data_IF_264879062575
#
_entry.id   IF_264879062575
#
_cell.length_a   1.000
_cell.length_b   1.000
_cell.length_c   1.000
_cell.angle_alpha   90.00
_cell.angle_beta   90.00
_cell.angle_gamma   90.00
#
_symmetry.space_group_name_H-M   'P 1'
#
loop_
_entity.id
_entity.type
_entity.pdbx_description
1 polymer ?
#
# COMPACT_ATOMS: atom_id res chain seq x y z
N UNK A 1 -4.58 -36.24 -4.51
CA UNK A 1 -3.26 -36.10 -4.91
C UNK A 1 -1.86 -35.84 -3.86
N UNK A 2 -1.52 -37.11 -2.72
CA UNK A 2 -0.34 -36.44 -2.00
C UNK A 2 0.77 -35.39 -2.12
N UNK A 3 0.89 -35.30 -3.56
CA UNK A 3 2.39 -34.37 -3.27
C UNK A 3 2.09 -33.23 -3.77
N UNK A 4 0.19 -32.53 -4.39
CA UNK A 4 -0.41 -31.50 -4.41
C UNK A 4 -0.18 -30.74 -2.90
N UNK A 5 -0.45 -31.38 -2.16
CA UNK A 5 -0.90 -31.12 -0.80
C UNK A 5 -0.03 -31.10 0.11
N UNK A 6 1.28 -31.55 -0.13
CA UNK A 6 2.56 -31.75 0.58
C UNK A 6 3.11 -30.40 0.32
N UNK A 7 3.09 -30.05 -1.50
CA UNK A 7 4.06 -29.08 -1.90
C UNK A 7 3.22 -27.59 -1.30
N UNK A 8 1.66 -27.70 -1.23
CA UNK A 8 1.21 -26.55 -0.89
C UNK A 8 1.65 -26.35 0.47
N UNK A 9 1.81 -27.64 1.47
CA UNK A 9 1.72 -26.96 2.66
C UNK A 9 2.90 -26.58 3.24
N UNK A 10 4.50 -27.15 2.38
CA UNK A 10 5.45 -26.47 2.79
C UNK A 10 5.75 -25.24 2.14
N UNK A 11 5.23 -24.60 0.87
CA UNK A 11 4.86 -23.03 0.67
C UNK A 11 4.35 -22.04 1.09
N UNK A 12 3.24 -23.07 1.90
CA UNK A 12 2.29 -22.00 2.86
C UNK A 12 3.03 -21.46 3.92
N UNK A 13 4.02 -22.31 4.78
CA UNK A 13 5.32 -22.55 5.96
C UNK A 13 6.24 -21.41 5.62
N UNK A 14 6.83 -21.25 3.93
CA UNK A 14 8.38 -20.52 3.53
C UNK A 14 7.60 -19.24 3.49
N UNK A 15 5.58 -18.87 3.02
CA UNK A 15 5.30 -17.92 3.01
C UNK A 15 4.90 -17.17 4.47
N UNK A 16 4.24 -18.09 5.42
CA UNK A 16 4.14 -17.57 6.56
C UNK A 16 5.60 -16.97 6.84
N UNK A 17 6.84 -17.56 7.66
CA UNK A 17 7.99 -17.27 7.82
C UNK A 17 8.55 -16.14 7.17
N UNK A 18 8.55 -15.63 5.56
CA UNK A 18 8.86 -14.82 5.23
C UNK A 18 7.77 -13.35 5.69
N UNK A 19 6.68 -13.64 6.00
CA UNK A 19 5.82 -12.83 6.59
C UNK A 19 6.19 -12.40 8.12
N UNK A 20 7.04 -13.25 8.74
CA UNK A 20 7.64 -13.29 10.10
C UNK A 20 6.30 -14.26 11.28
N UNK A 21 5.65 -15.27 10.54
CA UNK A 21 4.75 -15.60 11.02
C UNK A 21 3.30 -15.00 11.56
N UNK A 22 3.28 -13.74 10.85
CA UNK A 22 2.08 -13.22 10.74
C UNK A 22 0.97 -13.41 10.66
N UNK A 23 1.07 -14.33 9.66
CA UNK A 23 -0.25 -14.76 8.61
C UNK A 23 -0.01 -16.19 8.67
N UNK A 24 -1.39 -16.77 8.51
CA UNK A 24 -1.33 -18.46 7.80
C UNK A 24 -1.86 -17.92 6.34
N UNK A 25 -1.13 -19.31 5.51
CA UNK A 25 -1.10 -19.36 4.13
C UNK A 25 -2.19 -20.28 3.43
N UNK A 26 -2.35 -20.31 2.59
CA UNK A 26 -2.93 -21.32 1.94
C UNK A 26 -2.04 -22.02 1.26
N UNK A 27 -0.77 -21.42 0.65
CA UNK A 27 0.59 -22.03 -0.44
C UNK A 27 0.38 -21.62 -1.78
N UNK A 28 -0.55 -20.62 -2.21
CA UNK A 28 -0.89 -20.40 -3.72
C UNK A 28 -0.26 -19.27 -3.90
N UNK A 29 0.64 -19.73 -5.20
CA UNK A 29 1.67 -18.77 -5.69
C UNK A 29 0.48 -17.35 -6.31
N UNK A 30 1.80 -16.47 -6.27
CA UNK A 30 1.19 -15.03 -7.12
C UNK A 30 0.90 -15.48 -8.75
N UNK A 31 2.09 -16.29 -9.27
CA UNK A 31 0.82 -16.40 -10.25
C UNK A 31 -0.54 -16.96 -10.70
N UNK A 32 0.02 -18.11 -10.10
CA UNK A 32 -1.69 -18.99 -9.82
C UNK A 32 -3.06 -17.74 -9.57
N UNK A 33 -2.64 -16.81 -8.44
CA UNK A 33 -3.64 -16.13 -7.56
C UNK A 33 -3.82 -14.67 -9.50
N UNK A 34 -3.12 -14.61 -9.58
CA UNK A 34 -3.30 -13.79 -11.20
C UNK A 34 -4.06 -14.08 -12.43
N UNK A 35 -3.55 -15.41 -12.30
CA UNK A 35 -4.86 -16.30 -13.85
C UNK A 35 -6.21 -16.49 -12.80
N UNK A 36 -6.16 -16.10 -11.64
CA UNK A 36 -7.75 -16.44 -11.19
C UNK A 36 -8.31 -14.67 -10.87
N UNK A 37 -7.47 -13.84 -11.12
CA UNK A 37 -7.95 -12.47 -11.04
C UNK A 37 -8.26 -11.58 -12.75
N UNK A 38 -7.26 -12.59 -13.60
CA UNK A 38 -7.60 -12.65 -15.00
C UNK A 38 -8.90 -13.04 -15.70
N UNK A 39 -9.21 -14.29 -14.57
CA UNK A 39 -10.52 -14.43 -14.69
C UNK A 39 -11.62 -13.74 -14.59
N UNK A 40 -11.87 -13.37 -13.28
CA UNK A 40 -13.13 -12.65 -12.63
C UNK A 40 -12.89 -11.55 -12.59
N UNK A 41 -11.97 -10.64 -12.52
CA UNK A 41 -11.88 -9.30 -12.41
C UNK A 41 -12.41 -8.33 -13.40
N UNK A 42 -12.17 -8.63 -14.79
CA UNK A 42 -13.06 -8.55 -15.99
C UNK A 42 -14.51 -7.82 -16.20
N UNK A 43 -15.30 -9.49 -15.19
CA UNK A 43 -16.68 -9.05 -15.01
C UNK A 43 -17.15 -8.09 -14.06
N UNK A 44 -16.15 -8.20 -12.55
CA UNK A 44 -16.79 -7.05 -11.93
C UNK A 44 -16.09 -6.02 -12.27
N UNK A 45 -15.57 -5.62 -13.31
CA UNK A 45 -15.60 -4.24 -13.50
C UNK A 45 -16.41 -3.87 -14.66
N UNK A 46 -17.56 -4.47 -15.25
CA UNK A 46 -18.77 -4.44 -16.13
C UNK A 46 -19.89 -3.60 -14.65
N UNK A 47 -19.99 -4.25 -13.40
CA UNK A 47 -20.92 -3.57 -12.70
C UNK A 47 -20.86 -2.16 -12.64
N UNK A 48 -19.50 -1.25 -12.58
CA UNK A 48 -18.88 -0.26 -12.31
C UNK A 48 -19.08 0.27 -10.41
N UNK A 49 -19.28 -0.40 -9.50
CA UNK A 49 -19.30 -0.28 -8.25
C UNK A 49 -18.29 -1.48 -7.55
N UNK A 50 -18.14 -1.22 -6.28
CA UNK A 50 -17.36 -1.72 -5.40
C UNK A 50 -18.23 -2.87 -4.79
N UNK A 51 -18.56 -4.31 -4.87
CA UNK A 51 -18.64 -5.20 -4.18
C UNK A 51 -18.39 -5.30 -2.66
N UNK A 52 -18.64 -4.45 -1.73
CA UNK A 52 -17.97 -4.45 -0.59
C UNK A 52 -18.45 -5.49 0.29
N UNK A 53 -19.07 -6.26 0.26
CA UNK A 53 -20.03 -7.81 0.58
C UNK A 53 -18.70 -8.48 0.64
N UNK A 54 -18.43 -8.61 -0.73
CA UNK A 54 -17.02 -9.56 -1.25
C UNK A 54 -15.85 -9.24 -0.34
N UNK A 55 -15.48 -7.62 -1.02
CA UNK A 55 -14.76 -7.20 0.13
C UNK A 55 -14.58 -7.42 1.72
N UNK A 56 -15.51 -7.58 2.26
CA UNK A 56 -15.45 -7.81 3.88
C UNK A 56 -15.74 -9.45 4.22
N UNK A 57 -16.32 -9.93 3.39
CA UNK A 57 -16.05 -11.31 3.28
C UNK A 57 -14.59 -12.41 3.39
N UNK A 58 -13.57 -11.45 2.34
CA UNK A 58 -12.57 -12.00 2.07
C UNK A 58 -11.58 -11.48 3.42
N UNK A 59 -11.54 -10.24 3.26
CA UNK A 59 -11.16 -9.33 4.71
C UNK A 59 -10.84 -10.04 5.52
N UNK A 60 -11.83 -10.73 5.89
CA UNK A 60 -12.12 -11.60 7.23
C UNK A 60 -11.67 -12.99 7.13
N UNK A 61 -11.48 -13.43 6.47
CA UNK A 61 -10.66 -14.47 6.35
C UNK A 61 -9.11 -15.02 7.21
N UNK A 62 -9.07 -15.69 7.25
CA UNK A 62 -7.21 -15.95 7.98
C UNK A 62 -6.50 -15.85 7.15
N UNK A 63 -6.29 -17.02 5.92
CA UNK A 63 -5.54 -17.03 4.92
C UNK A 63 -5.12 -15.67 3.74
N UNK A 64 -3.87 -15.56 4.82
CA UNK A 64 -3.52 -14.09 4.20
C UNK A 64 -3.66 -13.92 2.09
N UNK A 65 -3.80 -14.62 1.75
CA UNK A 65 -4.31 -14.81 -0.40
C UNK A 65 -5.54 -14.52 -0.19
N UNK A 66 -6.75 -14.41 0.72
CA UNK A 66 -7.79 -13.76 0.86
C UNK A 66 -7.77 -12.52 0.63
N UNK A 67 -6.81 -11.55 1.80
CA UNK A 67 -6.40 -10.18 1.50
C UNK A 67 -5.68 -9.89 0.29
N UNK A 68 -4.82 -10.64 -0.43
CA UNK A 68 -4.11 -10.35 -1.19
C UNK A 68 -5.25 -10.32 -2.63
N UNK A 69 -6.57 -11.10 -2.74
CA UNK A 69 -7.69 -10.67 -3.40
C UNK A 69 -8.22 -9.46 -3.15
N UNK A 70 -8.20 -9.17 -2.03
CA UNK A 70 -8.85 -8.23 -2.03
C UNK A 70 -8.43 -6.58 -2.19
N UNK A 71 -7.20 -6.57 -2.01
CA UNK A 71 -5.89 -5.42 -2.64
C UNK A 71 -6.03 -5.43 -4.28
N UNK A 72 -5.68 -6.50 -4.69
CA UNK A 72 -5.87 -6.90 -6.01
C UNK A 72 -7.15 -6.19 -6.76
N UNK A 73 -8.13 -6.88 -6.00
CA UNK A 73 -9.76 -6.60 -6.60
C UNK A 73 -9.97 -4.77 -6.71
N UNK A 74 -9.43 -4.57 -5.63
CA UNK A 74 -9.42 -2.49 -5.30
C UNK A 74 -8.57 -2.16 -6.18
N UNK A 75 -7.80 -2.39 -6.91
CA UNK A 75 -6.60 -2.24 -7.75
C UNK A 75 -7.26 -2.41 -9.02
N UNK A 76 -8.32 -3.39 -9.25
CA UNK A 76 -9.11 -3.15 -10.50
C UNK A 76 -9.83 -2.60 -10.68
N UNK A 77 -10.70 -2.32 -9.50
CA UNK A 77 -11.80 -1.59 -9.20
C UNK A 77 -11.60 0.16 -8.96
N UNK A 78 -10.12 0.56 -8.98
CA UNK A 78 -9.98 1.69 -8.08
C UNK A 78 -10.68 3.24 -8.79
N UNK A 79 -10.71 3.14 -10.29
CA UNK A 79 -11.49 4.13 -10.80
C UNK A 79 -12.84 4.39 -10.56
N UNK A 80 -13.66 3.05 -9.91
CA UNK A 80 -15.33 3.24 -9.13
C UNK A 80 -15.08 3.25 -7.91
N UNK A 81 -13.75 3.65 -7.17
CA UNK A 81 -13.69 4.22 -5.34
C UNK A 81 -14.16 5.83 -5.80
N UNK A 82 -15.53 6.02 -4.76
CA UNK A 82 -16.50 7.56 -4.19
C UNK A 82 -15.61 8.04 -2.98
N UNK A 83 -16.08 9.29 -2.91
CA UNK A 83 -15.62 9.40 -1.68
C UNK A 83 -15.71 9.09 -0.25
N UNK A 84 -17.07 8.58 -0.05
CA UNK A 84 -17.36 7.62 1.03
C UNK A 84 -17.02 6.44 1.48
N UNK A 85 -15.50 5.70 -0.01
CA UNK A 85 -14.81 4.53 0.41
C UNK A 85 -13.86 4.83 0.99
N UNK A 86 -13.12 6.13 1.38
CA UNK A 86 -12.24 6.34 2.19
C UNK A 86 -12.13 5.86 3.45
N UNK A 87 -13.16 5.69 4.56
CA UNK A 87 -12.91 5.14 5.59
C UNK A 87 -13.02 3.49 5.50
N UNK A 88 -14.01 2.89 4.27
CA UNK A 88 -13.42 1.53 4.59
C UNK A 88 -12.19 1.56 3.73
N UNK A 89 -11.66 1.98 3.12
CA UNK A 89 -10.12 1.73 2.96
C UNK A 89 -9.06 2.06 4.00
N UNK A 90 -9.50 3.00 4.51
CA UNK A 90 -8.75 3.21 6.12
C UNK A 90 -8.81 1.87 7.01
N UNK A 91 -10.03 1.78 6.96
CA UNK A 91 -10.63 -0.04 7.88
C UNK A 91 -9.79 -0.99 7.51
N UNK A 92 -8.93 -1.01 5.99
CA UNK A 92 -8.74 -1.96 5.41
C UNK A 92 -7.03 -2.31 5.75
N UNK A 93 -6.33 -0.82 5.73
CA UNK A 93 -5.17 0.09 6.34
C UNK A 93 -5.04 -0.31 7.70
N UNK A 94 -5.83 -0.66 8.69
CA UNK A 94 -5.41 -0.28 10.22
C UNK A 94 -5.29 -1.70 10.36
N UNK A 95 -6.34 -2.56 9.90
CA UNK A 95 -6.81 -4.30 10.30
C UNK A 95 -5.76 -4.74 9.17
N UNK A 96 -5.59 -5.91 10.13
CA UNK A 96 -4.40 -7.43 9.70
C UNK A 96 -3.10 -6.63 8.88
N UNK A 97 -2.86 -5.40 9.37
CA UNK A 97 -2.19 -4.90 8.24
C UNK A 97 -0.68 -5.35 8.31
N UNK A 98 0.09 -4.82 7.45
CA UNK A 98 1.49 -5.51 7.16
C UNK A 98 2.23 -4.68 5.74
N UNK A 99 3.84 -4.58 5.66
CA UNK A 99 3.90 -4.11 4.36
C UNK A 99 3.37 -4.68 2.92
N UNK A 100 3.02 -5.51 2.53
CA UNK A 100 2.55 -6.55 1.34
C UNK A 100 1.05 -5.75 1.05
N UNK A 101 0.28 -6.04 2.02
CA UNK A 101 -0.77 -5.12 1.71
C UNK A 101 -1.02 -4.08 1.82
N UNK A 102 -0.85 -3.35 2.45
CA UNK A 102 -0.60 -1.87 2.88
C UNK A 102 -0.25 -0.98 1.68
N UNK A 103 1.18 -1.08 1.11
CA UNK A 103 1.61 -0.85 0.18
C UNK A 103 1.30 -0.75 -1.47
N UNK A 104 0.10 -1.77 -1.47
CA UNK A 104 -0.50 -1.92 -2.44
C UNK A 104 -2.23 -1.17 -2.02
N UNK A 105 -2.89 -1.18 -1.35
CA UNK A 105 -3.90 -0.24 -0.66
C UNK A 105 -3.52 1.67 -0.95
N UNK A 106 -1.69 1.54 -0.56
CA UNK A 106 -1.07 3.32 -0.62
C UNK A 106 -1.84 3.41 -1.94
N UNK A 107 -1.42 2.81 -3.23
CA UNK A 107 -2.23 2.97 -4.32
C UNK A 107 -3.33 3.32 -4.70
N UNK A 108 -4.01 2.40 -3.98
CA UNK A 108 -5.95 2.60 -4.64
C UNK A 108 -6.57 3.70 -3.67
N UNK A 109 -5.43 4.02 -2.29
CA UNK A 109 -6.02 5.43 -2.03
C UNK A 109 -4.93 6.59 -3.07
N UNK A 110 -4.10 6.53 -3.41
CA UNK A 110 -3.65 7.36 -4.41
C UNK A 110 -4.74 7.78 -5.50
N UNK A 111 -4.79 6.57 -6.14
CA UNK A 111 -6.12 6.90 -7.34
C UNK A 111 -6.99 7.69 -6.81
N UNK A 112 -7.61 7.07 -5.87
CA UNK A 112 -8.76 8.48 -4.94
C UNK A 112 -8.39 9.47 -4.77
N UNK A 113 -7.33 9.89 -4.24
CA UNK A 113 -7.49 11.18 -3.38
C UNK A 113 -6.88 12.10 -4.73
N UNK A 114 -6.39 11.90 -5.86
CA UNK A 114 -5.83 12.16 -6.61
C UNK A 114 -6.83 12.77 -7.55
N UNK A 115 -7.92 12.16 -7.58
CA UNK A 115 -9.49 12.51 -8.44
C UNK A 115 -10.25 13.42 -7.49
N UNK A 116 -9.69 13.28 -6.39
CA UNK A 116 -11.18 14.40 -5.21
C UNK A 116 -10.28 15.49 -4.91
N UNK A 117 -10.67 17.00 -5.56
CA UNK A 117 -9.74 17.79 -4.43
C UNK A 117 -10.15 17.96 -3.02
N UNK A 118 -9.36 18.47 -2.83
CA UNK A 118 -8.76 18.83 -0.88
C UNK A 118 -8.54 17.18 -0.24
N UNK A 119 -8.49 16.36 -1.16
CA UNK A 119 -8.45 15.02 -0.32
C UNK A 119 -7.24 14.87 0.26
N UNK A 120 -5.88 15.80 -0.50
CA UNK A 120 -4.31 15.83 0.20
C UNK A 120 -4.72 16.05 1.84
N UNK A 121 -5.51 16.84 2.00
CA UNK A 121 -5.80 16.93 3.72
C UNK A 121 -5.56 16.02 4.32
N UNK A 122 -6.63 14.91 3.97
CA UNK A 122 -6.29 13.51 4.45
C UNK A 122 -5.46 12.93 4.51
N UNK A 123 -4.53 12.66 3.64
CA UNK A 123 -3.23 12.50 3.89
C UNK A 123 -2.18 13.36 4.78
N UNK A 124 -2.53 14.41 4.63
CA UNK A 124 -1.34 15.72 5.81
C UNK A 124 -2.12 15.00 6.97
N UNK A 125 -3.45 14.69 7.57
CA UNK A 125 -3.36 14.09 8.87
C UNK A 125 -3.35 12.56 9.20
N UNK A 126 -3.34 11.72 7.72
CA UNK A 126 -2.53 10.31 8.04
C UNK A 126 -1.06 10.70 8.23
N UNK A 127 -0.72 11.50 7.82
CA UNK A 127 0.73 11.67 7.97
C UNK A 127 1.23 11.74 9.32
N UNK A 128 0.49 12.11 10.50
CA UNK A 128 0.79 12.70 11.94
C UNK A 128 -0.01 11.45 12.43
N UNK A 129 -0.90 10.53 12.18
CA UNK A 129 -1.47 9.64 12.86
C UNK A 129 -0.67 8.79 13.68
N UNK A 130 -0.99 8.22 14.78
CA UNK A 130 -0.31 7.35 15.98
C UNK A 130 -0.27 5.92 15.08
N UNK A 131 -0.89 5.39 14.33
CA UNK A 131 -0.98 4.44 13.14
C UNK A 131 0.13 4.07 12.37
N UNK A 132 1.50 3.54 12.27
CA UNK A 132 2.16 3.91 11.87
C UNK A 132 2.16 3.56 9.96
N UNK A 133 0.82 2.49 9.71
CA UNK A 133 0.71 1.88 8.72
C UNK A 133 -0.25 3.26 7.28
N UNK A 134 -1.11 3.88 8.22
CA UNK A 134 -1.70 4.90 7.74
C UNK A 134 -0.40 6.52 7.52
N UNK A 135 0.68 6.20 8.53
CA UNK A 135 1.46 7.39 7.95
C UNK A 135 2.61 6.57 6.54
N UNK A 136 2.37 5.42 7.30
CA UNK A 136 3.21 4.90 5.65
C UNK A 136 2.17 5.36 4.21
N UNK A 137 1.15 4.40 4.46
CA UNK A 137 -0.04 5.26 2.96
C UNK A 137 0.30 6.83 2.84
N UNK A 138 -0.06 7.41 3.59
CA UNK A 138 0.11 9.06 3.81
C UNK A 138 2.27 8.99 2.50
N UNK A 139 3.05 8.43 3.10
CA UNK A 139 3.95 8.75 2.43
C UNK A 139 4.37 7.86 1.32
N UNK A 140 3.59 7.09 0.66
CA UNK A 140 3.32 6.01 -0.34
C UNK A 140 2.40 6.33 -1.55
N UNK A 141 1.39 6.87 -1.05
CA UNK A 141 0.07 7.69 -1.82
C UNK A 141 0.22 8.00 -3.55
N UNK A 142 1.76 9.06 -3.94
CA UNK A 142 1.79 9.14 -4.99
C UNK A 142 2.84 9.04 -5.28
N UNK A 143 3.59 7.04 -4.74
CA UNK A 143 4.33 6.54 -5.65
C UNK A 143 3.48 6.28 -7.14
N UNK A 144 4.79 6.59 -8.03
CA UNK A 144 4.71 6.11 -9.71
C UNK A 144 3.97 7.74 -10.77
N UNK A 145 3.28 8.43 -9.82
CA UNK A 145 2.74 9.36 -10.18
C UNK A 145 3.31 10.37 -11.25
N UNK A 146 4.73 10.72 -11.12
CA UNK A 146 5.71 10.80 -12.22
C UNK A 146 5.77 12.53 -12.13
N UNK A 147 5.54 13.19 -12.90
CA UNK A 147 5.28 14.69 -12.80
C UNK A 147 4.22 15.30 -12.32
N UNK A 148 3.36 14.48 -12.21
CA UNK A 148 1.87 14.49 -11.21
C UNK A 148 2.31 14.81 -9.51
N UNK A 149 3.35 14.13 -9.22
CA UNK A 149 3.51 14.27 -7.66
C UNK A 149 3.30 15.89 -7.07
N UNK A 150 2.65 16.30 -6.31
CA UNK A 150 2.36 17.24 -5.43
C UNK A 150 3.46 17.50 -4.24
N UNK A 151 4.73 17.98 -5.00
CA UNK A 151 5.49 18.16 -4.04
C UNK A 151 5.80 18.60 -2.97
N UNK A 152 4.75 19.79 -3.08
CA UNK A 152 4.17 20.55 -1.68
C UNK A 152 3.81 19.84 -0.68
N UNK A 153 2.77 18.82 -0.67
CA UNK A 153 2.43 18.21 0.04
C UNK A 153 3.09 16.91 0.12
N UNK A 154 4.03 16.78 -0.61
CA UNK A 154 4.81 15.57 -0.47
C UNK A 154 6.15 16.02 0.45
N UNK A 155 6.73 17.28 0.55
CA UNK A 155 7.65 18.10 1.63
C UNK A 155 6.93 17.87 2.48
N UNK A 156 5.77 18.24 2.76
CA UNK A 156 5.09 18.46 4.14
C UNK A 156 5.01 17.17 4.87
N UNK A 157 4.07 15.86 4.13
CA UNK A 157 4.23 14.54 4.78
C UNK A 157 5.74 13.92 5.10
N UNK A 158 6.45 14.15 4.18
CA UNK A 158 7.93 13.68 4.76
C UNK A 158 8.44 14.20 5.82
N UNK A 159 8.57 15.46 5.82
CA UNK A 159 8.90 16.20 7.08
C UNK A 159 8.39 15.98 8.42
N UNK A 160 6.64 15.83 8.22
CA UNK A 160 5.84 15.57 9.60
C UNK A 160 6.79 13.70 9.99
N UNK A 161 7.28 13.12 9.14
CA UNK A 161 7.72 11.94 9.77
C UNK A 161 9.31 11.75 9.96
N UNK A 162 9.93 12.82 9.55
CA UNK A 162 11.69 12.54 9.69
C UNK A 162 11.62 12.70 11.53
N UNK A 163 12.86 11.99 12.07
CA UNK A 163 13.09 11.34 13.46
C UNK A 163 12.39 10.34 13.79
N UNK A 164 11.38 9.66 13.08
CA UNK A 164 10.45 8.68 13.11
C UNK A 164 11.61 7.47 13.47
N UNK A 165 11.60 6.38 14.49
CA UNK A 165 12.47 5.07 14.88
C UNK A 165 11.82 4.26 14.25
N UNK A 166 10.73 4.13 13.17
CA UNK A 166 10.38 2.82 12.87
C UNK A 166 10.76 2.61 11.72
N UNK A 167 11.10 1.51 11.54
CA UNK A 167 11.88 0.75 10.11
C UNK A 167 10.91 1.38 8.98
N UNK A 168 9.88 1.07 9.05
CA UNK A 168 9.05 1.07 7.86
C UNK A 168 8.53 2.82 7.19
N UNK A 169 8.86 3.39 8.32
CA UNK A 169 8.47 4.62 8.21
C UNK A 169 9.81 5.02 7.32
N UNK A 170 10.99 4.96 8.34
CA UNK A 170 12.20 5.42 7.32
C UNK A 170 12.34 4.91 6.04
N UNK A 171 11.60 3.51 5.71
CA UNK A 171 11.78 3.04 4.24
C UNK A 171 11.30 3.26 3.42
N UNK A 172 9.96 3.74 3.85
CA UNK A 172 8.81 4.66 2.98
C UNK A 172 8.91 5.83 2.74
N UNK A 173 10.16 6.20 3.46
CA UNK A 173 10.43 8.01 2.98
C UNK A 173 11.60 7.68 1.91
N UNK A 174 12.58 6.90 2.10
CA UNK A 174 13.67 6.70 0.89
C UNK A 174 13.16 6.08 -0.26
N UNK A 175 12.16 5.16 -0.25
CA UNK A 175 11.71 4.46 -1.02
C UNK A 175 10.65 5.99 -1.82
N UNK A 176 10.24 6.71 -1.31
CA UNK A 176 9.25 8.11 -2.07
C UNK A 176 10.28 8.88 -2.59
N UNK A 177 11.10 9.45 -1.89
CA UNK A 177 12.22 10.01 -2.42
C UNK A 177 13.06 9.08 -3.79
N UNK A 178 13.78 8.08 -3.51
CA UNK A 178 13.94 7.49 -4.61
C UNK A 178 13.23 7.79 -6.13
N UNK A 179 11.75 7.36 -6.11
CA UNK A 179 10.84 7.13 -6.95
C UNK A 179 10.86 8.38 -7.35
N UNK A 180 10.63 9.49 -6.74
CA UNK A 180 10.23 11.00 -7.44
C UNK A 180 11.52 11.28 -8.00
N UNK A 181 12.95 10.98 -6.81
CA UNK A 181 14.47 11.36 -7.94
C UNK A 181 14.30 11.11 -9.40
N UNK A 182 13.95 9.95 -10.15
CA UNK A 182 13.54 10.09 -11.27
C UNK A 182 13.23 10.91 -12.35
N UNK A 183 12.34 11.93 -11.71
CA UNK A 183 11.63 12.63 -12.16
C UNK A 183 12.25 14.61 -12.32
N UNK A 184 12.20 14.44 -10.63
CA UNK A 184 13.04 15.72 -10.08
C UNK A 184 14.30 15.34 -9.31
N UNK A 185 15.13 14.99 -9.66
CA UNK A 185 16.63 14.84 -8.88
C UNK A 185 16.93 15.83 -8.38
N UNK A 186 17.25 16.98 -8.84
CA UNK A 186 17.10 18.23 -8.08
C UNK A 186 16.56 18.80 -6.81
N UNK A 187 15.05 18.77 -6.89
CA UNK A 187 14.34 18.74 -6.08
C UNK A 187 14.69 17.96 -4.84
N UNK A 188 14.72 16.15 -5.01
CA UNK A 188 15.08 15.76 -3.80
C UNK A 188 16.42 15.75 -3.51
N UNK A 189 17.59 16.52 -4.40
CA UNK A 189 19.02 16.79 -3.71
C UNK A 189 18.66 18.07 -2.60
N UNK A 190 17.93 19.06 -2.56
CA UNK A 190 17.71 20.39 -1.66
C UNK A 190 16.70 19.76 -0.99
N UNK A 191 15.87 18.83 -1.12
CA UNK A 191 15.10 18.11 0.30
C UNK A 191 16.34 17.18 1.07
N UNK A 192 16.99 16.57 0.88
CA UNK A 192 17.83 15.90 1.54
C UNK A 192 18.96 17.05 1.78
N UNK A 193 19.53 17.65 1.77
CA UNK A 193 20.32 18.59 1.73
C UNK A 193 19.55 19.46 3.06
N UNK A 194 18.59 19.99 2.79
CA UNK A 194 17.71 20.35 4.04
C UNK A 194 17.97 20.33 4.75
N UNK A 195 17.35 18.75 4.82
CA UNK A 195 16.52 17.86 6.13
C UNK A 195 17.50 16.67 6.40
N UNK A 196 19.07 16.57 6.06
CA UNK A 196 19.54 15.82 6.51
C UNK A 196 19.93 15.09 7.88
N UNK A 197 20.32 16.35 8.96
CA UNK A 197 20.33 16.05 10.47
C UNK A 197 18.78 15.62 11.13
N UNK A 198 17.51 15.60 10.36
CA UNK A 198 16.57 14.44 10.79
C UNK A 198 16.10 13.33 10.01
N UNK A 199 17.21 12.99 9.22
CA UNK A 199 17.01 11.78 8.25
C UNK A 199 17.21 10.46 8.50
N UNK A 200 16.89 9.46 8.89
CA UNK A 200 17.42 8.37 9.56
C UNK A 200 18.37 7.61 8.25
N UNK A 201 19.53 7.16 8.57
CA UNK A 201 20.60 6.39 7.76
C UNK A 201 19.57 5.62 6.79
N UNK A 202 18.71 4.92 7.10
CA UNK A 202 17.61 3.97 5.99
C UNK A 202 17.35 5.03 4.81
N UNK A 203 16.72 5.45 5.05
CA UNK A 203 16.21 6.89 4.42
C UNK A 203 17.06 7.37 3.42
N UNK A 204 18.44 7.28 4.13
CA UNK A 204 19.33 7.98 2.62
C UNK A 204 20.00 6.81 2.04
N UNK A 205 19.92 5.58 2.57
CA UNK A 205 20.42 4.66 1.94
C UNK A 205 19.83 3.67 0.50
N UNK A 206 18.36 4.52 0.44
CA UNK A 206 17.36 3.93 -0.03
C UNK A 206 17.24 4.88 -1.79
#
# INVERSE_FOLDING_TARGET
FPYTTLFRSLLAESMSKYMQDKFRFLGVRGATRTEIYKKYFPDARKTKTIDWDFVESCWNKEEREFQYVVVYYLKAMQKFLKREDISRLKYLIVTKSWWDTVDLLAKVVGSLVIRIEGYDQIMLEWSKDSNIWLKRVAILYQLSLKEKVDKQVLERILVNNLGDSEFFINKAIGWALRDYSKFNPEWVREFIEKNKNGMANLSIRE
#
